data_IF_679694303142
#
_entry.id   IF_679694303142
#
_cell.length_a   1.000
_cell.length_b   1.000
_cell.length_c   1.000
_cell.angle_alpha   90.00
_cell.angle_beta   90.00
_cell.angle_gamma   90.00
#
_symmetry.space_group_name_H-M   'P 1'
#
loop_
_entity.id
_entity.type
_entity.pdbx_description
1 polymer ?
#
# COMPACT_ATOMS: atom_id res chain seq x y z
N UNK A 1 -1.44 67.48 3.52
CA UNK A 1 -2.33 67.30 2.08
C UNK A 1 -2.57 66.29 0.73
N UNK A 2 -3.74 66.15 0.47
CA UNK A 2 -3.63 64.91 -0.66
C UNK A 2 -3.12 65.16 -1.49
N UNK A 3 -2.25 63.71 -2.04
CA UNK A 3 -3.21 63.84 -3.77
C UNK A 3 -2.81 61.90 -3.76
N UNK A 4 -4.02 61.01 -3.75
CA UNK A 4 -4.17 59.62 -5.19
C UNK A 4 -3.64 59.53 -6.11
N UNK A 5 -2.65 58.58 -6.09
CA UNK A 5 -2.51 57.74 -7.61
C UNK A 5 -3.04 56.12 -7.59
N UNK A 6 -3.85 56.28 -7.95
CA UNK A 6 -4.92 55.02 -8.44
C UNK A 6 -5.09 55.39 -9.94
N UNK A 7 -4.27 54.44 -11.05
CA UNK A 7 -4.75 53.85 -12.14
C UNK A 7 -3.44 53.09 -12.79
N UNK A 8 -4.35 51.75 -13.20
CA UNK A 8 -3.41 51.12 -14.31
C UNK A 8 -3.33 49.55 -13.87
N UNK A 9 -3.72 48.88 -13.20
CA UNK A 9 -3.58 47.79 -13.00
C UNK A 9 -4.63 46.47 -12.94
N UNK A 10 -5.62 46.63 -13.92
CA UNK A 10 -6.43 45.52 -14.33
C UNK A 10 -6.57 44.91 -15.74
N UNK A 11 -5.54 44.73 -16.13
CA UNK A 11 -6.00 44.79 -17.95
C UNK A 11 -4.52 43.97 -18.03
N UNK A 12 -4.39 42.71 -17.21
CA UNK A 12 -3.18 41.25 -17.96
C UNK A 12 -3.71 39.79 -17.28
N UNK A 13 -5.18 39.73 -17.26
CA UNK A 13 -5.22 38.25 -16.92
C UNK A 13 -6.32 37.63 -18.00
N UNK A 14 -6.67 38.07 -19.54
CA UNK A 14 -7.50 37.46 -20.43
C UNK A 14 -6.61 36.96 -21.80
N UNK A 15 -5.91 36.87 -22.24
CA UNK A 15 -5.34 36.13 -23.29
C UNK A 15 -4.39 35.10 -23.05
N UNK A 16 -4.80 33.58 -23.24
CA UNK A 16 -4.24 32.73 -22.70
C UNK A 16 -4.44 31.39 -23.12
N UNK A 17 -5.62 30.83 -23.75
CA UNK A 17 -6.08 29.83 -24.16
C UNK A 17 -6.76 29.81 -25.76
N UNK A 18 -6.00 30.05 -26.03
CA UNK A 18 -6.30 29.49 -27.70
C UNK A 18 -4.86 29.04 -28.54
N UNK A 19 -5.67 27.80 -28.88
CA UNK A 19 -4.63 26.98 -29.98
C UNK A 19 -3.97 26.07 -28.76
N UNK A 20 -3.89 24.73 -28.60
CA UNK A 20 -3.80 23.56 -29.70
C UNK A 20 -4.37 22.33 -29.43
N UNK A 21 -4.96 21.93 -30.26
CA UNK A 21 -5.36 20.15 -31.03
C UNK A 21 -6.38 20.67 -32.20
N UNK A 22 -5.27 20.58 -33.23
CA UNK A 22 -6.30 19.94 -34.43
C UNK A 22 -5.49 19.18 -35.65
N UNK A 23 -5.88 18.04 -34.73
CA UNK A 23 -5.12 17.12 -35.80
C UNK A 23 -6.32 16.41 -36.28
N UNK A 24 -7.68 16.36 -37.60
CA UNK A 24 -6.92 15.67 -38.31
C UNK A 24 -7.66 13.85 -38.34
N UNK A 25 -8.95 13.34 -39.24
CA UNK A 25 -9.54 12.37 -39.27
C UNK A 25 -8.37 11.64 -39.38
N UNK A 26 -8.58 9.91 -38.86
CA UNK A 26 -8.96 8.85 -40.01
C UNK A 26 -10.03 8.03 -39.41
N UNK A 27 -11.25 7.67 -40.27
CA UNK A 27 -12.45 7.19 -40.05
C UNK A 27 -11.52 5.66 -41.23
N UNK A 28 -11.89 4.68 -40.40
CA UNK A 28 -12.36 3.38 -40.76
C UNK A 28 -12.72 2.35 -39.76
N UNK A 29 -13.90 2.69 -39.56
CA UNK A 29 -14.85 1.43 -38.95
C UNK A 29 -14.75 0.94 -39.77
N UNK A 30 -14.47 -0.89 -38.99
CA UNK A 30 -14.89 -1.83 -39.70
C UNK A 30 -15.46 -2.70 -38.28
N UNK A 31 -16.86 -3.01 -38.51
CA UNK A 31 -17.40 -4.16 -37.68
C UNK A 31 -16.50 -5.70 -37.29
N UNK A 32 -16.42 -5.68 -36.56
CA UNK A 32 -16.86 -6.65 -36.36
C UNK A 32 -16.79 -7.06 -34.32
N UNK A 33 -17.93 -7.57 -33.74
CA UNK A 33 -18.42 -7.40 -32.28
C UNK A 33 -18.19 -9.31 -32.49
N UNK A 34 -17.19 -9.62 -31.74
CA UNK A 34 -17.67 -11.26 -31.11
C UNK A 34 -17.21 -11.51 -30.16
N UNK A 35 -17.62 -11.34 -28.98
CA UNK A 35 -17.43 -11.48 -27.28
C UNK A 35 -16.48 -12.62 -26.93
N UNK A 36 -15.37 -11.93 -26.14
CA UNK A 36 -14.72 -12.98 -25.64
C UNK A 36 -14.95 -12.51 -24.00
N UNK A 37 -15.31 -13.59 -23.00
CA UNK A 37 -15.42 -12.86 -21.53
C UNK A 37 -13.65 -13.02 -21.43
N UNK A 38 -13.42 -11.92 -20.45
CA UNK A 38 -11.83 -10.99 -20.33
C UNK A 38 -10.84 -12.93 -19.57
N UNK A 39 -10.24 -13.32 -20.33
CA UNK A 39 -9.53 -14.40 -20.25
C UNK A 39 -8.35 -13.80 -18.67
N UNK A 40 -8.34 -14.19 -17.64
CA UNK A 40 -7.56 -14.14 -16.80
C UNK A 40 -6.36 -14.71 -16.97
N UNK A 41 -5.67 -14.17 -17.50
CA UNK A 41 -4.07 -14.65 -17.45
C UNK A 41 -3.45 -14.13 -15.95
N UNK A 42 -3.05 -15.36 -16.08
CA UNK A 42 -2.38 -15.89 -14.63
C UNK A 42 -1.02 -14.43 -14.52
N UNK A 43 -0.71 -13.88 -13.58
CA UNK A 43 0.34 -13.30 -13.40
C UNK A 43 1.47 -14.40 -13.05
N UNK A 44 2.59 -14.21 -13.69
CA UNK A 44 3.60 -14.55 -13.64
C UNK A 44 3.70 -15.48 -11.97
N UNK A 45 3.44 -16.82 -11.84
CA UNK A 45 2.69 -17.31 -10.32
C UNK A 45 3.76 -17.17 -9.48
N UNK A 46 3.25 -15.96 -8.61
CA UNK A 46 3.99 -15.49 -7.35
C UNK A 46 3.28 -16.05 -6.35
N UNK A 47 4.50 -17.14 -5.75
CA UNK A 47 4.02 -18.52 -4.67
C UNK A 47 4.24 -17.41 -3.50
N UNK A 48 2.88 -16.70 -2.95
CA UNK A 48 3.25 -16.08 -1.65
C UNK A 48 3.31 -16.64 -0.50
N UNK A 49 3.43 -17.83 -0.45
CA UNK A 49 4.43 -18.71 0.30
C UNK A 49 5.49 -18.31 1.00
N UNK A 50 6.37 -18.10 -0.04
CA UNK A 50 7.93 -17.81 -0.08
C UNK A 50 7.90 -16.21 0.45
N UNK A 51 6.85 -15.12 0.81
CA UNK A 51 7.59 -13.80 1.27
C UNK A 51 7.70 -14.21 2.71
N UNK A 52 9.39 -13.65 2.50
CA UNK A 52 10.27 -13.52 4.04
C UNK A 52 9.89 -12.54 5.09
N UNK A 53 9.36 -11.23 4.41
CA UNK A 53 8.38 -10.39 5.44
C UNK A 53 7.21 -9.87 4.97
N UNK A 54 6.50 -9.53 5.56
CA UNK A 54 5.12 -9.20 5.79
C UNK A 54 4.84 -7.51 6.18
N UNK A 55 5.18 -6.74 5.29
CA UNK A 55 4.73 -4.77 5.66
C UNK A 55 3.60 -4.84 6.27
N UNK A 56 2.98 -3.78 7.34
CA UNK A 56 1.74 -3.51 7.35
C UNK A 56 2.06 -2.02 7.46
N UNK A 57 1.55 -1.03 6.27
CA UNK A 57 1.73 0.40 5.98
C UNK A 57 1.73 1.27 7.12
N UNK A 58 1.94 2.56 6.84
CA UNK A 58 1.50 3.44 7.77
C UNK A 58 0.29 3.62 7.93
N UNK A 59 -0.57 4.27 8.98
CA UNK A 59 -1.87 4.36 9.47
C UNK A 59 -1.75 5.48 10.63
N UNK A 60 -2.42 6.57 10.60
CA UNK A 60 -2.88 7.60 12.34
C UNK A 60 -3.30 6.38 13.14
N UNK A 61 -3.42 5.55 12.92
CA UNK A 61 -3.95 4.37 13.99
C UNK A 61 -2.99 3.83 14.36
N UNK A 62 -2.54 3.61 13.75
CA UNK A 62 -0.68 2.62 13.87
C UNK A 62 0.26 3.75 14.84
N UNK A 63 0.86 4.83 14.11
CA UNK A 63 0.79 5.72 15.08
C UNK A 63 0.61 6.19 16.22
N UNK A 64 -0.45 6.38 16.71
CA UNK A 64 -1.32 6.62 17.94
C UNK A 64 -0.73 5.59 18.84
N UNK A 65 -0.18 4.05 18.59
CA UNK A 65 -0.30 3.23 19.08
C UNK A 65 1.36 3.09 19.19
N UNK A 66 1.90 2.91 18.30
CA UNK A 66 3.55 3.00 18.42
C UNK A 66 4.31 4.75 19.27
N UNK A 67 3.56 6.32 19.32
CA UNK A 67 4.10 7.11 19.59
C UNK A 67 4.53 7.04 21.02
N UNK A 68 3.94 6.19 22.11
CA UNK A 68 4.38 5.90 23.65
C UNK A 68 5.37 5.31 23.60
N UNK A 69 5.52 4.03 22.63
CA UNK A 69 6.78 3.02 23.21
C UNK A 69 7.64 3.91 22.05
N UNK A 70 7.86 4.52 21.29
CA UNK A 70 8.59 5.05 20.57
C UNK A 70 9.61 6.15 21.50
N UNK A 71 8.82 6.91 21.82
CA UNK A 71 8.91 8.19 22.98
C UNK A 71 9.78 7.64 24.54
N UNK A 72 9.74 6.50 24.52
CA UNK A 72 10.61 5.59 26.11
C UNK A 72 11.87 4.99 25.10
N UNK A 73 11.73 4.40 23.94
CA UNK A 73 13.01 4.28 23.14
C UNK A 73 13.86 5.08 23.29
N UNK A 74 13.51 5.85 22.31
CA UNK A 74 14.09 7.24 21.56
C UNK A 74 13.42 8.31 21.76
N UNK A 75 13.62 9.10 22.97
CA UNK A 75 13.13 9.80 23.62
C UNK A 75 13.71 11.51 22.50
N UNK A 76 14.40 11.61 21.35
CA UNK A 76 15.04 12.30 20.27
C UNK A 76 14.25 12.12 19.15
N UNK A 77 13.52 10.85 19.07
CA UNK A 77 12.80 10.67 17.66
C UNK A 77 12.23 11.88 17.70
N UNK A 78 11.99 12.45 16.11
CA UNK A 78 10.90 13.30 15.46
C UNK A 78 9.88 12.60 15.30
N UNK A 79 8.77 12.58 14.97
CA UNK A 79 7.72 12.44 14.56
C UNK A 79 7.55 11.78 12.89
N UNK A 80 8.23 10.91 12.79
CA UNK A 80 8.53 10.29 11.39
C UNK A 80 7.26 9.34 11.52
N UNK A 81 6.93 8.85 9.97
CA UNK A 81 6.19 7.85 9.76
C UNK A 81 6.75 6.71 10.26
N UNK A 82 6.02 5.45 10.49
CA UNK A 82 6.29 4.07 10.69
C UNK A 82 5.21 3.34 9.75
N UNK A 83 5.92 2.09 9.76
CA UNK A 83 5.35 0.77 9.49
C UNK A 83 5.77 -0.29 9.98
N UNK A 84 4.92 -1.14 10.13
CA UNK A 84 5.51 -2.53 10.44
C UNK A 84 6.05 -3.25 9.67
N UNK A 85 7.28 -4.28 9.78
CA UNK A 85 7.68 -4.75 9.14
C UNK A 85 7.79 -6.48 10.05
N UNK A 86 6.74 -7.69 9.51
CA UNK A 86 6.80 -9.04 10.52
C UNK A 86 7.56 -9.74 9.34
N UNK A 87 8.91 -10.29 10.36
CA UNK A 87 9.64 -11.33 9.59
C UNK A 87 8.84 -12.90 9.51
N UNK A 88 8.35 -13.37 8.86
CA UNK A 88 7.48 -14.55 8.55
C UNK A 88 7.84 -15.45 9.44
N UNK A 89 9.26 -15.45 9.24
CA UNK A 89 10.21 -16.90 9.71
C UNK A 89 10.05 -16.76 11.02
N UNK A 90 10.58 -15.80 11.75
CA UNK A 90 10.32 -15.35 13.14
C UNK A 90 9.53 -15.17 13.91
N UNK A 91 8.87 -14.48 13.37
CA UNK A 91 7.29 -13.99 14.05
C UNK A 91 7.75 -12.82 14.72
N UNK A 92 8.88 -12.23 14.77
CA UNK A 92 9.72 -11.00 15.30
C UNK A 92 8.48 -9.42 14.26
N UNK A 93 7.88 -8.75 14.93
CA UNK A 93 7.66 -7.71 14.37
C UNK A 93 8.55 -6.20 14.73
N UNK A 94 9.20 -5.96 13.55
CA UNK A 94 10.08 -4.19 13.64
C UNK A 94 9.37 -3.35 13.49
N UNK A 95 9.44 -2.00 13.93
CA UNK A 95 8.72 -0.96 13.61
C UNK A 95 9.64 -0.38 12.94
N UNK A 96 9.54 0.34 11.91
CA UNK A 96 10.64 1.03 10.85
C UNK A 96 10.31 2.13 10.75
N UNK A 97 11.43 3.15 10.75
CA UNK A 97 10.99 4.34 9.92
C UNK A 97 10.89 4.47 8.70
N UNK A 98 10.71 5.94 8.35
CA UNK A 98 10.80 6.37 6.95
C UNK A 98 12.03 6.64 6.30
N UNK A 99 12.64 6.35 7.25
CA UNK A 99 14.44 6.07 6.46
C UNK A 99 14.51 4.12 6.17
N UNK A 100 13.70 3.48 6.60
CA UNK A 100 13.81 1.90 6.11
C UNK A 100 14.73 1.74 7.25
N UNK A 101 14.93 2.21 8.78
CA UNK A 101 16.03 1.64 9.42
C UNK A 101 14.92 1.33 10.87
N UNK A 102 14.85 0.70 11.47
CA UNK A 102 14.60 -0.52 12.06
C UNK A 102 14.71 0.30 13.53
N UNK A 103 13.80 0.96 14.69
CA UNK A 103 13.31 1.72 15.67
C UNK A 103 14.23 0.89 16.36
N UNK A 104 15.35 0.68 17.31
CA UNK A 104 15.98 0.03 18.17
C UNK A 104 15.09 0.22 19.79
N UNK A 105 15.15 -1.26 19.96
CA UNK A 105 14.03 -1.10 21.34
C UNK A 105 12.88 -0.70 21.60
N UNK A 106 12.17 -0.95 20.35
CA UNK A 106 10.86 -1.67 20.05
C UNK A 106 10.40 -2.26 18.77
N UNK A 107 10.28 -3.83 19.60
CA UNK A 107 10.00 -5.14 19.05
C UNK A 107 8.88 -6.04 19.40
N UNK A 108 8.04 -5.98 18.55
CA UNK A 108 6.70 -6.98 18.63
C UNK A 108 6.83 -8.60 18.38
N UNK A 109 6.42 -9.52 19.51
CA UNK A 109 6.57 -10.81 18.67
C UNK A 109 4.97 -11.23 18.26
N UNK A 110 4.85 -12.00 16.99
CA UNK A 110 3.80 -12.84 17.06
C UNK A 110 3.78 -13.93 17.98
N UNK A 111 2.41 -14.33 18.67
CA UNK A 111 2.53 -15.84 19.34
C UNK A 111 2.61 -17.02 18.41
N UNK A 112 2.86 -17.99 18.66
CA UNK A 112 2.94 -19.21 18.18
C UNK A 112 1.55 -19.63 17.40
N UNK A 113 0.40 -19.27 17.93
CA UNK A 113 -1.21 -18.92 17.23
C UNK A 113 -1.05 -18.32 16.34
N UNK A 114 -0.74 -17.23 15.91
CA UNK A 114 -0.81 -16.48 14.90
C UNK A 114 0.33 -16.24 13.79
N UNK A 115 1.48 -16.83 14.18
CA UNK A 115 2.57 -17.59 13.09
C UNK A 115 2.01 -18.51 12.49
N UNK A 116 0.85 -19.82 12.86
CA UNK A 116 0.29 -20.44 12.27
C UNK A 116 -0.45 -20.51 11.11
N UNK A 117 -1.21 -19.39 11.87
CA UNK A 117 -2.49 -18.03 10.82
C UNK A 117 -2.08 -18.15 10.24
N UNK A 118 -0.68 -16.73 10.46
CA UNK A 118 0.05 -15.92 9.50
C UNK A 118 0.46 -17.27 8.12
N UNK A 119 0.86 -18.03 8.49
CA UNK A 119 1.35 -18.88 7.09
C UNK A 119 0.54 -19.75 7.06
N UNK A 120 -0.64 -19.95 7.62
CA UNK A 120 -1.98 -21.00 6.82
C UNK A 120 -2.43 -20.01 5.68
N UNK A 121 -3.02 -18.66 6.27
CA UNK A 121 -3.20 -17.91 4.96
C UNK A 121 -2.35 -17.59 4.16
N UNK A 122 -1.16 -17.49 3.74
CA UNK A 122 0.01 -16.89 2.96
C UNK A 122 -0.17 -18.34 2.26
N UNK A 123 0.08 -19.25 2.71
CA UNK A 123 0.21 -20.69 1.80
C UNK A 123 -0.65 -21.19 0.92
N UNK A 124 -2.12 -20.93 2.01
CA UNK A 124 -3.13 -21.16 0.64
C UNK A 124 -3.71 -19.92 0.08
N UNK A 125 -2.72 -18.90 -0.35
CA UNK A 125 -3.53 -17.32 -0.70
C UNK A 125 -2.71 -17.50 -2.44
N UNK A 126 -3.78 -16.81 -3.49
CA UNK A 126 -3.05 -17.18 -4.56
C UNK A 126 -2.95 -15.05 -4.81
N UNK A 127 -2.46 -14.89 -5.67
CA UNK A 127 -2.32 -13.50 -6.42
C UNK A 127 -3.37 -13.46 -7.86
N UNK A 128 -4.22 -12.41 -7.14
CA UNK A 128 -5.13 -12.18 -8.61
C UNK A 128 -4.36 -10.49 -8.99
N UNK A 129 -5.01 -10.24 -10.71
CA UNK A 129 -5.01 -8.93 -11.28
C UNK A 129 -5.92 -8.96 -11.43
N UNK A 130 -6.70 -8.05 -11.28
CA UNK A 130 -7.92 -7.81 -12.38
C UNK A 130 -6.94 -7.11 -13.64
N UNK A 131 -7.08 -7.87 -14.84
CA UNK A 131 -6.93 -7.78 -16.25
C UNK A 131 -8.22 -7.55 -16.77
N UNK A 132 -8.75 -6.07 -16.00
CA UNK A 132 -9.91 -5.59 -17.03
C UNK A 132 -9.58 -5.18 -18.56
N UNK A 133 -9.93 -5.40 -19.31
CA UNK A 133 -9.53 -4.97 -20.34
C UNK A 133 -10.15 -3.54 -20.60
N UNK A 134 -9.10 -2.81 -20.80
CA UNK A 134 -9.57 -1.18 -20.16
C UNK A 134 -10.13 -0.75 -22.20
N UNK A 135 -11.41 -0.83 -22.19
CA UNK A 135 -12.14 -0.42 -23.38
C UNK A 135 -11.19 1.19 -23.50
N UNK A 136 -10.55 1.71 -24.63
CA UNK A 136 -10.34 2.91 -25.24
C UNK A 136 -10.97 4.29 -24.76
N UNK A 137 -12.19 3.55 -24.95
CA UNK A 137 -13.54 4.60 -24.77
C UNK A 137 -13.82 4.86 -23.53
N UNK A 138 -12.81 4.02 -22.30
CA UNK A 138 -13.16 4.64 -20.99
C UNK A 138 -12.46 5.40 -19.81
N UNK A 139 -13.16 6.78 -19.81
CA UNK A 139 -12.55 7.69 -18.90
C UNK A 139 -11.85 7.01 -17.44
N UNK A 140 -10.78 6.89 -17.42
CA UNK A 140 -10.71 6.50 -16.01
C UNK A 140 -10.25 7.56 -14.85
N UNK A 141 -11.07 7.60 -13.87
CA UNK A 141 -10.32 8.68 -12.83
C UNK A 141 -8.98 8.06 -11.86
N UNK A 142 -8.26 9.39 -12.21
CA UNK A 142 -6.70 9.24 -10.84
C UNK A 142 -7.26 8.80 -9.86
N UNK A 143 -7.65 7.60 -9.45
CA UNK A 143 -7.51 7.53 -8.00
C UNK A 143 -6.82 7.23 -7.70
N UNK A 144 -5.80 7.39 -6.51
CA UNK A 144 -4.60 6.69 -6.23
C UNK A 144 -5.18 5.60 -4.74
N UNK A 145 -4.93 4.36 -4.47
CA UNK A 145 -5.25 3.86 -3.14
C UNK A 145 -4.38 3.08 -3.10
N UNK A 146 -3.57 3.25 -1.54
CA UNK A 146 -2.63 2.83 -0.82
C UNK A 146 -2.79 1.49 -0.48
N UNK A 147 -1.86 0.15 -0.67
CA UNK A 147 -1.57 -0.69 -0.63
C UNK A 147 -2.20 -1.24 1.30
N UNK A 148 -2.93 -2.31 1.37
CA UNK A 148 -3.06 -2.51 2.91
C UNK A 148 -2.22 -3.40 3.27
N UNK A 149 -1.31 -4.12 2.49
CA UNK A 149 -0.01 -4.90 2.93
C UNK A 149 0.84 -4.51 1.59
N UNK A 150 2.13 -5.28 2.09
CA UNK A 150 3.18 -5.46 1.14
C UNK A 150 4.09 -6.50 1.40
N UNK A 151 4.47 -7.60 0.24
CA UNK A 151 5.00 -8.86 0.82
C UNK A 151 6.40 -8.64 0.02
N UNK A 152 7.53 -8.76 1.03
CA UNK A 152 8.45 -9.03 0.38
C UNK A 152 9.44 -10.01 0.15
N UNK A 153 9.37 -10.71 -0.71
CA UNK A 153 10.63 -11.92 -0.94
C UNK A 153 11.94 -11.53 -1.50
N UNK A 154 12.43 -12.29 -1.91
CA UNK A 154 14.21 -12.28 -1.94
C UNK A 154 14.47 -11.27 -2.72
N UNK A 155 14.25 -10.71 -3.79
CA UNK A 155 14.33 -9.82 -5.10
C UNK A 155 12.98 -8.89 -4.95
N UNK A 156 12.35 -9.46 -4.64
CA UNK A 156 11.21 -8.10 -5.40
C UNK A 156 9.67 -8.45 -4.07
N UNK A 157 9.12 -7.12 -4.50
CA UNK A 157 8.11 -6.84 -3.81
C UNK A 157 6.72 -6.86 -4.31
N UNK A 158 5.77 -6.90 -3.55
CA UNK A 158 4.31 -7.23 -3.99
C UNK A 158 3.50 -6.26 -2.85
N UNK A 159 2.80 -4.94 -3.39
CA UNK A 159 1.89 -3.98 -3.13
C UNK A 159 0.46 -4.98 -3.00
N UNK A 160 -0.17 -5.14 -2.11
CA UNK A 160 -1.65 -5.97 -2.49
C UNK A 160 -2.16 -4.88 -2.06
N UNK A 161 -3.41 -4.86 -3.03
CA UNK A 161 -4.68 -4.22 -2.85
C UNK A 161 -4.04 -2.42 -3.41
N UNK A 162 -3.36 -1.99 -3.95
CA UNK A 162 -2.85 -1.08 -4.41
C UNK A 162 -3.91 -0.83 -5.47
N UNK A 163 -3.72 0.41 -6.04
CA UNK A 163 -5.29 0.72 -7.36
C UNK A 163 -4.32 1.90 -7.70
N UNK A 164 -3.89 2.34 -8.98
CA UNK A 164 -3.48 3.94 -9.59
C UNK A 164 -4.10 4.35 -10.27
N UNK A 165 -5.38 4.18 -10.47
CA UNK A 165 -6.47 4.31 -11.79
C UNK A 165 -7.85 3.68 -11.17
N UNK A 166 -9.18 4.46 -11.32
CA UNK A 166 -10.06 3.53 -11.30
C UNK A 166 -10.32 2.33 -11.98
N UNK A 167 -9.52 1.89 -13.27
CA UNK A 167 -9.80 1.43 -14.15
C UNK A 167 -8.85 -0.47 -14.32
N UNK A 168 -7.73 0.36 -13.54
CA UNK A 168 -6.73 -0.75 -13.38
C UNK A 168 -6.15 -1.27 -11.56
N UNK A 169 -7.32 -2.04 -11.20
CA UNK A 169 -6.79 -2.53 -10.20
C UNK A 169 -5.34 -3.39 -9.94
N UNK A 170 -4.61 -2.90 -8.88
CA UNK A 170 -3.10 -3.73 -8.99
C UNK A 170 -3.31 -4.86 -8.30
N UNK A 171 -2.47 -5.84 -8.15
CA UNK A 171 -2.57 -6.91 -7.71
C UNK A 171 -3.21 -7.21 -6.19
N UNK A 172 -3.70 -8.42 -6.07
CA UNK A 172 -4.39 -8.60 -4.38
C UNK A 172 -4.46 -9.84 -4.60
N UNK A 173 -4.37 -10.91 -3.22
CA UNK A 173 -4.95 -11.81 -3.07
C UNK A 173 -6.42 -12.41 -3.61
N UNK A 174 -6.29 -13.80 -4.14
CA UNK A 174 -7.82 -13.97 -4.72
C UNK A 174 -9.07 -14.50 -3.67
N UNK A 175 -10.05 -13.94 -3.98
CA UNK A 175 -11.01 -14.84 -3.01
C UNK A 175 -11.02 -14.38 -1.27
N UNK A 176 -11.27 -15.30 0.02
CA UNK A 176 -11.09 -15.17 0.79
C UNK A 176 -10.20 -15.14 1.97
N UNK A 177 -8.91 -15.24 0.88
CA UNK A 177 -7.74 -15.10 1.41
C UNK A 177 -6.93 -13.44 1.63
N UNK A 178 -7.88 -12.39 1.12
CA UNK A 178 -7.48 -11.21 0.95
C UNK A 178 -8.62 -10.70 2.11
N UNK A 179 -9.43 -10.93 2.68
CA UNK A 179 -10.67 -10.86 4.04
C UNK A 179 -9.53 -11.69 5.01
N UNK A 180 -8.97 -12.70 4.78
CA UNK A 180 -8.62 -13.43 6.00
C UNK A 180 -7.07 -12.69 6.77
N UNK A 181 -6.53 -12.04 5.57
CA UNK A 181 -5.30 -11.59 5.66
C UNK A 181 -5.26 -10.09 6.35
N UNK A 182 -6.19 -9.50 5.78
CA UNK A 182 -6.38 -8.39 6.19
C UNK A 182 -7.21 -8.15 7.86
N UNK A 183 -8.10 -9.23 8.10
CA UNK A 183 -8.72 -9.76 9.50
C UNK A 183 -7.67 -9.89 10.22
N UNK A 184 -6.56 -10.18 10.01
CA UNK A 184 -5.31 -11.06 10.66
C UNK A 184 -4.18 -9.68 10.89
N UNK A 185 -4.28 -8.75 9.45
CA UNK A 185 -3.33 -7.68 9.99
C UNK A 185 -4.04 -6.81 11.00
N UNK A 186 -5.50 -6.43 10.96
CA UNK A 186 -6.36 -5.63 11.75
C UNK A 186 -6.21 -6.27 13.54
N UNK A 187 -6.63 -7.78 13.69
CA UNK A 187 -6.22 -8.34 14.59
C UNK A 187 -4.82 -8.05 15.61
N UNK A 188 -3.43 -8.34 14.59
CA UNK A 188 -2.05 -7.62 14.96
C UNK A 188 -2.17 -5.96 15.46
N UNK A 189 -2.42 -5.70 14.35
CA UNK A 189 -2.59 -3.93 14.92
C UNK A 189 -3.57 -3.38 15.93
N UNK A 190 -4.03 -4.28 16.40
CA UNK A 190 -5.56 -3.91 17.66
C UNK A 190 -4.90 -4.64 18.77
N UNK A 191 -3.71 -5.52 18.35
CA UNK A 191 -3.38 -6.40 20.00
C UNK A 191 -2.00 -5.89 19.77
N UNK A 192 -1.35 -5.01 19.65
CA UNK A 192 0.45 -4.83 19.65
C UNK A 192 0.69 -4.15 20.74
N UNK A 193 -0.01 -3.63 21.72
CA UNK A 193 0.71 -3.23 22.74
C UNK A 193 0.56 -4.74 23.42
N UNK A 194 0.01 -5.97 23.73
CA UNK A 194 -0.02 -7.08 24.36
C UNK A 194 0.95 -8.05 23.47
N UNK A 195 1.59 -7.85 22.41
CA UNK A 195 2.50 -8.51 21.88
C UNK A 195 3.78 -8.16 22.07
N UNK A 196 4.56 -7.36 22.96
CA UNK A 196 5.58 -7.05 22.72
C UNK A 196 6.75 -8.22 23.86
N UNK A 197 7.88 -8.24 22.82
CA UNK A 197 8.68 -9.67 23.03
C UNK A 197 9.03 -9.40 24.84
N UNK A 198 8.62 -10.79 25.30
CA UNK A 198 9.31 -11.03 26.86
C UNK A 198 10.85 -11.20 26.33
N UNK A 199 11.71 -10.56 26.93
CA UNK A 199 13.04 -10.32 26.61
C UNK A 199 13.57 -11.75 28.14
N UNK A 200 13.69 -12.75 27.01
CA UNK A 200 14.29 -14.07 28.05
C UNK A 200 15.24 -13.56 28.75
N UNK A 201 15.48 -13.09 29.81
CA UNK A 201 16.66 -12.11 30.72
C UNK A 201 17.43 -14.29 30.51
N UNK A 202 18.23 -14.46 29.77
CA UNK A 202 19.37 -15.65 30.15
C UNK A 202 20.26 -15.11 31.30
N UNK A 203 19.52 -15.94 32.17
CA UNK A 203 20.17 -15.66 33.82
C UNK A 203 21.42 -16.79 33.28
N UNK A 204 22.54 -16.18 33.26
CA UNK A 204 24.16 -17.11 32.79
C UNK A 204 24.28 -17.44 34.64
#
# INVERSE_FOLDING_TARGET
MKRYVFAGFAFCLVVGFQNCSRNQLSDNVNNDALSNPAEVTPAEKVDVSQTEALEIPESAYLEAQLQADITQSKPTSTFASHHLEIDVKTGVVHVVDQNNEVVAGVQYCLSSSDMSELRSILASSKVCEDKAAVDENLNCTMEYKFPYAKLHFSDSELALGESMSGCHKGPDLCGESKDLLQGFLAHVQNNLAAKKCEFQVVSK
#
